data_IF_097832792452
#
_entry.id   IF_097832792452
#
_cell.length_a   1.000
_cell.length_b   1.000
_cell.length_c   1.000
_cell.angle_alpha   90.00
_cell.angle_beta   90.00
_cell.angle_gamma   90.00
#
_symmetry.space_group_name_H-M   'P 1'
#
loop_
_entity.id
_entity.type
_entity.pdbx_description
1 polymer ?
#
# COMPACT_ATOMS: atom_id res chain seq x y z
N UNK A 1 3.59 -22.83 4.84
CA UNK A 1 3.50 -22.51 6.38
C UNK A 1 5.12 -21.84 6.59
N UNK A 2 6.00 -22.20 6.66
CA UNK A 2 7.36 -21.61 6.74
C UNK A 2 7.54 -20.54 6.04
N UNK A 3 7.49 -20.02 5.14
CA UNK A 3 7.47 -18.73 4.09
C UNK A 3 6.76 -17.48 5.15
N UNK A 4 5.48 -17.72 5.51
CA UNK A 4 4.61 -16.61 5.79
C UNK A 4 4.79 -16.18 7.48
N UNK A 5 5.44 -17.19 8.49
CA UNK A 5 6.24 -17.02 9.33
C UNK A 5 7.81 -15.84 9.74
N UNK A 6 8.06 -16.51 8.27
CA UNK A 6 9.05 -15.64 7.67
C UNK A 6 9.04 -14.31 7.31
N UNK A 7 7.60 -13.60 6.68
CA UNK A 7 6.66 -12.69 6.54
C UNK A 7 6.77 -11.79 7.90
N UNK A 8 6.28 -11.97 8.37
CA UNK A 8 5.69 -11.74 10.38
C UNK A 8 7.18 -11.16 11.11
N UNK A 9 8.05 -12.48 11.15
CA UNK A 9 9.37 -12.03 11.93
C UNK A 9 10.01 -11.17 10.85
N UNK A 10 9.81 -11.02 9.76
CA UNK A 10 11.15 -10.15 8.71
C UNK A 10 10.60 -8.90 9.10
N UNK A 11 8.79 -8.28 9.65
CA UNK A 11 8.65 -7.15 10.09
C UNK A 11 9.23 -6.75 10.84
N UNK A 12 8.93 -7.43 12.31
CA UNK A 12 9.52 -7.33 13.32
C UNK A 12 11.25 -7.29 13.77
N UNK A 13 11.49 -8.13 12.55
CA UNK A 13 13.03 -8.21 12.62
C UNK A 13 13.83 -6.40 11.92
N UNK A 14 12.65 -5.92 10.76
CA UNK A 14 12.79 -4.53 10.28
C UNK A 14 12.83 -3.55 11.26
N UNK A 15 12.14 -3.86 12.06
CA UNK A 15 11.32 -3.02 12.73
C UNK A 15 12.48 -2.64 14.38
N UNK A 16 13.10 -3.88 14.82
CA UNK A 16 14.66 -3.76 15.63
C UNK A 16 15.24 -3.51 14.89
N UNK A 17 15.71 -3.64 13.58
CA UNK A 17 16.67 -4.08 12.63
C UNK A 17 18.11 -4.30 13.39
N UNK A 18 18.63 -5.70 13.49
CA UNK A 18 19.60 -6.03 13.91
C UNK A 18 20.93 -5.53 12.93
N UNK A 19 21.80 -4.79 13.80
CA UNK A 19 23.23 -4.20 13.55
C UNK A 19 23.55 -4.58 12.25
N UNK A 20 23.72 -6.05 12.14
CA UNK A 20 24.51 -6.77 11.04
C UNK A 20 23.39 -7.09 9.87
N UNK A 21 22.64 -6.15 9.47
CA UNK A 21 21.75 -5.65 8.35
C UNK A 21 22.38 -4.09 7.83
N UNK A 22 23.27 -3.74 8.56
CA UNK A 22 23.25 -2.21 8.62
C UNK A 22 24.56 -2.37 7.22
N UNK A 23 25.26 -3.28 6.60
CA UNK A 23 25.94 -3.01 5.75
C UNK A 23 24.92 -3.45 4.08
N UNK A 24 23.88 -4.05 4.36
CA UNK A 24 23.61 -4.13 3.23
C UNK A 24 22.70 -3.11 2.85
N UNK A 25 22.03 -2.60 4.10
CA UNK A 25 21.03 -1.56 3.80
C UNK A 25 22.09 -0.35 3.33
N UNK A 26 23.68 0.24 3.24
CA UNK A 26 24.19 0.82 2.69
C UNK A 26 24.42 0.08 1.39
N UNK A 27 24.38 -0.28 0.97
CA UNK A 27 24.40 -1.50 -0.53
C UNK A 27 23.45 -1.16 -0.85
N UNK A 28 21.74 -1.42 -0.31
CA UNK A 28 20.44 -0.50 -0.81
C UNK A 28 20.64 0.48 -1.29
N UNK A 29 20.98 1.16 -0.61
CA UNK A 29 20.70 2.50 -0.55
C UNK A 29 21.48 3.23 -1.90
N UNK A 30 23.04 3.03 -1.99
CA UNK A 30 23.54 3.07 -2.87
C UNK A 30 23.18 2.64 -4.27
N UNK A 31 22.40 1.49 -4.51
CA UNK A 31 21.78 1.02 -5.65
C UNK A 31 20.81 1.95 -5.83
N UNK A 32 20.05 2.51 -4.63
CA UNK A 32 18.89 3.38 -4.95
C UNK A 32 19.49 4.90 -5.65
N UNK A 33 19.99 5.10 -5.06
CA UNK A 33 21.08 6.63 -5.42
C UNK A 33 21.46 6.50 -6.67
N UNK A 34 22.11 5.53 -6.77
CA UNK A 34 22.41 5.44 -8.68
C UNK A 34 21.60 5.05 -9.36
N UNK A 35 20.58 4.17 -9.27
CA UNK A 35 19.61 4.21 -10.07
C UNK A 35 18.46 5.49 -10.23
N UNK A 36 17.93 6.36 -9.42
CA UNK A 36 18.20 7.74 -9.39
C UNK A 36 18.46 8.45 -10.42
N UNK A 37 19.76 8.52 -10.05
CA UNK A 37 20.45 9.58 -10.71
C UNK A 37 20.53 9.18 -11.71
N UNK A 38 20.59 7.94 -12.48
CA UNK A 38 20.21 7.90 -13.81
C UNK A 38 19.13 8.06 -14.77
N UNK A 39 17.98 7.77 -13.46
CA UNK A 39 16.76 8.52 -14.45
C UNK A 39 16.85 10.09 -14.48
N UNK A 40 17.52 10.67 -13.49
CA UNK A 40 17.58 11.71 -13.63
C UNK A 40 18.08 12.97 -14.19
N UNK A 41 19.78 11.76 -14.86
CA UNK A 41 20.34 12.56 -16.09
C UNK A 41 19.39 11.58 -17.14
N UNK A 42 18.04 11.28 -17.43
CA UNK A 42 18.34 10.91 -18.82
C UNK A 42 18.88 9.68 -19.11
N UNK A 43 19.73 9.11 -18.56
CA UNK A 43 19.95 7.47 -19.18
C UNK A 43 19.51 6.56 -19.20
N UNK A 44 18.18 6.56 -18.23
CA UNK A 44 17.39 5.27 -18.39
C UNK A 44 15.88 5.83 -18.75
N UNK A 45 15.71 4.80 -20.03
CA UNK A 45 14.19 4.94 -20.49
C UNK A 45 13.02 5.31 -19.72
N UNK A 46 12.26 7.05 -20.05
CA UNK A 46 10.85 6.90 -19.78
C UNK A 46 10.18 7.08 -20.65
N UNK A 47 9.06 6.44 -20.78
CA UNK A 47 7.98 6.35 -21.24
C UNK A 47 6.69 6.99 -20.98
N UNK A 48 6.49 8.25 -22.16
CA UNK A 48 4.58 8.28 -21.81
C UNK A 48 4.20 7.93 -23.09
N UNK A 49 2.78 7.98 -22.51
CA UNK A 49 1.43 7.75 -22.99
C UNK A 49 0.32 8.56 -22.75
N UNK A 50 -0.73 8.53 -23.69
CA UNK A 50 -1.11 9.40 -24.02
C UNK A 50 -2.71 9.96 -23.12
N UNK A 51 -2.90 9.33 -22.19
CA UNK A 51 -3.68 9.08 -20.82
C UNK A 51 -3.09 9.96 -20.10
N UNK A 52 -3.28 11.01 -18.54
CA UNK A 52 -2.77 11.35 -17.88
C UNK A 52 -2.36 10.41 -16.97
N UNK A 53 -1.20 10.39 -15.77
CA UNK A 53 -0.33 9.78 -15.59
C UNK A 53 -0.44 10.07 -14.07
N UNK A 54 -1.22 9.66 -13.14
CA UNK A 54 -0.92 10.12 -11.41
C UNK A 54 -0.76 8.82 -10.31
N UNK A 55 0.57 9.15 -10.66
CA UNK A 55 1.44 8.01 -9.13
C UNK A 55 0.60 8.43 -8.04
N UNK A 56 0.22 7.21 -6.63
CA UNK A 56 -0.10 7.03 -5.92
C UNK A 56 1.15 5.87 -5.10
N UNK A 57 2.07 6.47 -4.45
CA UNK A 57 3.38 5.92 -3.40
C UNK A 57 3.76 6.43 -2.18
N UNK A 58 4.61 5.81 -1.90
CA UNK A 58 5.25 6.06 -0.29
C UNK A 58 6.65 5.53 -0.79
N UNK A 59 7.75 5.92 0.17
CA UNK A 59 8.87 5.84 0.30
C UNK A 59 9.49 4.17 1.06
N UNK A 60 8.18 4.12 1.94
CA UNK A 60 8.55 3.17 3.13
C UNK A 60 7.74 2.22 2.40
N UNK A 61 8.26 0.84 2.90
CA UNK A 61 8.04 -0.50 3.63
C UNK A 61 6.50 -0.49 3.97
N UNK A 62 5.54 -0.83 3.61
CA UNK A 62 4.44 -1.14 4.83
C UNK A 62 3.40 -0.56 4.19
N UNK A 63 1.88 -0.77 5.05
CA UNK A 63 0.60 0.14 4.97
C UNK A 63 0.74 1.06 5.35
N UNK A 64 0.32 2.19 4.35
CA UNK A 64 0.10 3.27 4.29
C UNK A 64 -0.77 4.14 3.57
N UNK A 65 -1.89 3.11 3.92
CA UNK A 65 -3.26 3.52 3.13
C UNK A 65 -3.10 4.06 1.55
N UNK A 66 -2.32 3.02 0.92
CA UNK A 66 -2.36 3.69 -0.48
C UNK A 66 -3.91 3.17 -1.27
N UNK A 67 -4.03 1.63 -1.04
CA UNK A 67 -4.99 1.30 -1.41
C UNK A 67 -6.36 2.18 -1.36
N UNK A 68 -6.54 2.65 -0.54
CA UNK A 68 -8.09 3.50 0.20
C UNK A 68 -7.90 4.76 -0.40
N UNK A 69 -7.00 5.40 -0.66
CA UNK A 69 -6.41 6.57 -1.36
C UNK A 69 -6.68 6.40 -3.02
N UNK A 70 -6.21 5.15 -3.29
CA UNK A 70 -6.50 5.59 -5.16
C UNK A 70 -7.82 5.11 -5.14
N UNK A 71 -8.68 4.50 -4.51
CA UNK A 71 -10.31 4.24 -4.40
C UNK A 71 -10.46 5.49 -4.56
N UNK A 72 -11.05 6.37 -3.17
CA UNK A 72 -11.29 7.90 -3.11
C UNK A 72 -11.02 8.65 -4.15
N UNK A 73 -9.63 8.64 -4.65
CA UNK A 73 -9.02 9.84 -6.22
C UNK A 73 -10.09 9.22 -7.06
N UNK A 74 -10.06 8.01 -7.12
CA UNK A 74 -10.94 7.22 -8.74
C UNK A 74 -12.34 7.74 -8.26
N UNK A 75 -12.54 8.10 -7.87
CA UNK A 75 -14.07 8.62 -7.28
C UNK A 75 -14.47 9.79 -7.36
N UNK A 76 -13.11 10.63 -6.92
CA UNK A 76 -13.48 11.84 -7.43
C UNK A 76 -13.31 12.47 -8.96
N UNK A 77 -12.91 11.69 -10.08
CA UNK A 77 -13.35 11.88 -11.15
C UNK A 77 -13.90 11.17 -12.44
N UNK A 78 -15.38 11.37 -11.80
CA UNK A 78 -16.69 10.88 -12.31
C UNK A 78 -16.70 11.56 -13.56
N UNK A 79 -17.20 10.84 -14.25
CA UNK A 79 -17.41 10.95 -16.02
C UNK A 79 -15.94 10.90 -16.62
N UNK A 80 -14.86 10.50 -16.26
CA UNK A 80 -13.68 9.94 -16.92
C UNK A 80 -13.77 8.89 -17.22
N UNK A 81 -13.40 8.38 -17.92
CA UNK A 81 -12.11 6.76 -18.61
C UNK A 81 -10.97 6.48 -17.83
N UNK A 82 -10.81 6.17 -16.49
CA UNK A 82 -9.93 5.97 -15.58
C UNK A 82 -9.77 4.05 -15.56
N UNK A 83 -8.39 4.34 -15.63
CA UNK A 83 -7.90 3.07 -15.24
C UNK A 83 -6.61 2.95 -14.14
N UNK A 84 -6.98 1.98 -13.05
CA UNK A 84 -5.77 1.91 -12.21
C UNK A 84 -4.82 0.63 -12.77
N UNK A 85 -3.83 1.01 -12.58
CA UNK A 85 -2.62 -0.19 -12.60
C UNK A 85 -1.91 -0.01 -11.18
N UNK A 86 -2.00 -1.70 -10.88
CA UNK A 86 -1.49 -2.15 -9.78
C UNK A 86 -0.46 -3.00 -10.45
N UNK A 87 0.44 -3.71 -9.50
CA UNK A 87 1.95 -4.31 -10.14
C UNK A 87 1.27 -6.03 -9.53
N UNK A 88 0.54 -6.07 -8.48
CA UNK A 88 0.26 -7.43 -8.17
C UNK A 88 1.23 -7.78 -7.29
N UNK A 89 1.06 -8.24 -6.06
CA UNK A 89 1.62 -8.88 -5.37
C UNK A 89 1.13 -10.28 -5.10
N UNK A 90 2.14 -11.47 -4.93
CA UNK A 90 1.61 -12.85 -4.65
C UNK A 90 0.80 -13.73 -5.85
N UNK A 91 0.02 -14.70 -5.55
CA UNK A 91 -0.65 -15.38 -6.23
C UNK A 91 -2.28 -14.50 -6.85
N UNK A 92 -2.63 -14.29 -5.79
CA UNK A 92 -3.89 -13.26 -5.74
C UNK A 92 -3.57 -11.91 -5.56
N UNK A 93 -4.19 -11.14 -5.95
CA UNK A 93 -4.11 -9.37 -6.25
C UNK A 93 -5.15 -8.86 -5.86
N UNK A 94 -5.19 -9.23 -4.31
CA UNK A 94 -6.51 -8.87 -3.23
C UNK A 94 -6.81 -7.40 -2.85
N UNK A 95 -5.82 -6.53 -3.21
CA UNK A 95 -5.92 -5.38 -2.96
C UNK A 95 -6.79 -4.90 -4.92
N UNK A 96 -6.05 -5.58 -6.06
CA UNK A 96 -6.99 -4.64 -7.11
C UNK A 96 -8.26 -5.92 -7.34
N UNK A 97 -8.28 -6.80 -6.60
CA UNK A 97 -9.63 -7.33 -6.67
C UNK A 97 -10.87 -6.31 -5.81
N UNK A 98 -10.69 -6.27 -4.45
CA UNK A 98 -11.49 -5.01 -3.70
C UNK A 98 -11.33 -3.83 -4.57
N UNK A 99 -10.41 -3.31 -5.33
CA UNK A 99 -10.53 -2.04 -6.09
C UNK A 99 -11.60 -2.55 -7.11
N UNK A 100 -11.58 -3.54 -7.96
CA UNK A 100 -12.44 -3.71 -9.13
C UNK A 100 -13.61 -3.78 -8.68
N UNK A 101 -14.29 -4.42 -7.25
CA UNK A 101 -15.93 -4.59 -6.78
C UNK A 101 -16.09 -3.59 -6.28
N UNK A 102 -14.88 -2.26 -5.77
CA UNK A 102 -15.55 -1.48 -5.15
C UNK A 102 -15.78 -0.11 -6.23
N UNK A 103 -15.15 -0.28 -7.73
CA UNK A 103 -15.30 0.43 -8.50
C UNK A 103 -15.47 0.01 -9.88
N UNK A 104 -16.91 -0.58 -10.18
CA UNK A 104 -17.34 -1.21 -11.09
C UNK A 104 -16.92 -0.95 -12.59
N UNK A 105 -17.00 0.68 -12.38
CA UNK A 105 -16.73 1.47 -13.93
C UNK A 105 -15.21 1.86 -14.19
N UNK A 106 -14.44 1.47 -13.32
CA UNK A 106 -13.30 1.55 -13.63
C UNK A 106 -12.09 0.56 -14.07
N UNK A 107 -11.27 0.70 -14.96
CA UNK A 107 -10.28 -0.72 -15.37
C UNK A 107 -9.52 -0.75 -14.69
N UNK A 108 -9.37 -2.34 -13.67
CA UNK A 108 -8.34 -2.47 -13.09
C UNK A 108 -7.92 -3.43 -13.75
N UNK A 109 -6.17 -3.12 -14.26
CA UNK A 109 -5.17 -3.70 -14.46
C UNK A 109 -4.06 -4.37 -13.61
N UNK A 110 -3.51 -5.06 -13.71
CA UNK A 110 -2.78 -6.28 -12.55
C UNK A 110 -1.47 -6.48 -13.55
N UNK A 111 -0.28 -6.07 -13.20
CA UNK A 111 1.07 -6.60 -14.23
C UNK A 111 2.48 -5.99 -13.59
N UNK A 112 3.26 -6.62 -13.90
CA UNK A 112 4.99 -5.79 -13.56
C UNK A 112 4.96 -5.18 -14.84
N UNK A 113 4.63 -5.30 -15.76
CA UNK A 113 5.12 -4.36 -17.08
C UNK A 113 3.88 -3.50 -17.37
N UNK A 114 3.85 -2.34 -16.03
CA UNK A 114 3.04 -1.35 -16.22
C UNK A 114 3.26 -0.70 -17.53
N UNK A 115 4.09 -0.41 -18.15
CA UNK A 115 4.58 0.46 -19.29
C UNK A 115 3.94 -0.24 -20.76
N UNK A 116 3.46 -1.58 -20.70
CA UNK A 116 2.95 -1.90 -21.62
C UNK A 116 1.41 -2.12 -21.62
N UNK A 117 1.07 -2.32 -20.40
CA UNK A 117 -0.37 -2.08 -19.81
C UNK A 117 -0.88 -1.01 -20.53
N UNK A 118 0.08 0.39 -19.72
CA UNK A 118 -0.52 1.88 -20.14
C UNK A 118 -0.53 1.99 -21.86
N UNK A 119 0.30 1.67 -22.10
CA UNK A 119 0.33 1.59 -24.11
C UNK A 119 -0.58 1.07 -24.53
N UNK A 120 -1.71 0.27 -24.12
CA UNK A 120 -2.88 -0.65 -24.04
C UNK A 120 -3.91 -0.16 -23.80
N UNK A 121 -4.01 0.57 -22.97
CA UNK A 121 -5.39 0.91 -22.75
C UNK A 121 -5.69 2.67 -22.42
N UNK A 122 -7.18 2.31 -22.97
CA UNK A 122 -7.78 3.69 -23.30
C UNK A 122 -8.65 4.24 -22.61
N UNK A 123 -7.88 5.12 -21.71
CA UNK A 123 -8.48 6.16 -20.79
C UNK A 123 -7.97 7.59 -20.72
N UNK A 124 -9.11 8.07 -20.01
CA UNK A 124 -8.51 9.59 -19.80
C UNK A 124 -7.68 9.85 -18.69
N UNK A 125 -7.57 8.76 -18.03
CA UNK A 125 -6.54 9.04 -16.58
C UNK A 125 -6.19 7.80 -15.78
N UNK A 126 -4.68 7.34 -15.79
CA UNK A 126 -4.29 6.23 -14.93
C UNK A 126 -4.02 6.13 -13.39
N UNK A 127 -4.06 5.91 -12.93
CA UNK A 127 -3.67 5.92 -11.58
C UNK A 127 -2.65 4.51 -11.35
N UNK A 128 -1.75 5.36 -10.74
CA UNK A 128 -0.55 3.76 -10.14
C UNK A 128 -0.92 3.59 -9.54
N UNK A 129 -1.01 2.59 -9.28
CA UNK A 129 -1.08 1.77 -7.11
C UNK A 129 0.19 1.60 -7.29
N UNK A 130 0.95 2.11 -6.24
CA UNK A 130 1.89 1.97 -5.32
C UNK A 130 2.95 2.54 -6.58
N UNK A 131 3.29 3.53 -7.07
CA UNK A 131 3.38 4.15 -8.24
C UNK A 131 4.83 4.71 -8.31
N UNK A 132 5.49 5.45 -7.50
CA UNK A 132 6.20 6.55 -7.04
C UNK A 132 7.48 5.37 -7.31
N UNK A 133 8.12 4.32 -7.05
CA UNK A 133 9.46 3.77 -7.68
C UNK A 133 9.36 3.53 -8.94
N UNK A 134 8.10 3.87 -9.94
CA UNK A 134 8.19 2.97 -10.85
C UNK A 134 8.24 4.44 -12.29
N UNK A 135 9.38 4.33 -12.80
CA UNK A 135 10.06 5.97 -13.19
C UNK A 135 10.01 5.07 -14.44
N UNK A 136 9.92 4.18 -14.83
CA UNK A 136 9.78 4.19 -16.46
C UNK A 136 8.62 4.43 -16.89
N UNK A 137 7.31 4.94 -16.23
CA UNK A 137 6.31 5.07 -17.13
C UNK A 137 6.62 6.75 -16.65
N UNK A 138 6.17 7.96 -17.25
CA UNK A 138 6.43 9.19 -17.30
C UNK A 138 4.62 9.37 -16.26
N UNK A 139 5.12 10.27 -15.19
CA UNK A 139 3.88 10.91 -14.43
C UNK A 139 3.64 12.19 -14.78
N UNK A 140 2.55 12.36 -14.47
CA UNK A 140 2.04 14.14 -15.12
C UNK A 140 1.86 14.81 -13.42
N UNK A 141 1.40 13.74 -12.18
CA UNK A 141 1.54 13.79 -10.89
C UNK A 141 1.69 12.67 -10.17
N UNK A 142 2.81 13.30 -9.34
CA UNK A 142 3.29 12.52 -8.28
C UNK A 142 2.26 12.59 -7.04
N UNK A 143 1.73 11.31 -5.66
CA UNK A 143 1.14 11.96 -4.66
C UNK A 143 2.03 10.75 -3.67
N UNK A 144 2.48 11.13 -3.07
CA UNK A 144 3.22 10.36 -1.80
C UNK A 144 2.42 10.64 -0.35
N UNK A 145 2.00 9.53 -0.02
CA UNK A 145 1.60 9.23 1.52
C UNK A 145 2.55 8.61 2.52
N UNK A 146 2.89 9.79 3.30
CA UNK A 146 3.58 9.64 4.55
C UNK A 146 5.30 9.62 4.64
N UNK A 147 5.84 10.53 4.93
CA UNK A 147 6.87 10.90 4.83
C UNK A 147 7.89 10.58 6.00
N UNK A 148 7.95 9.29 5.98
CA UNK A 148 9.12 8.50 7.56
C UNK A 148 10.09 8.58 6.83
N UNK A 149 11.19 9.20 7.86
CA UNK A 149 12.25 9.03 8.21
C UNK A 149 12.96 7.90 8.37
N UNK A 150 14.01 7.33 7.89
CA UNK A 150 14.30 6.01 8.91
C UNK A 150 15.63 5.69 7.83
N UNK A 151 15.92 4.16 8.20
CA UNK A 151 16.61 3.20 7.76
C UNK A 151 16.14 2.80 6.40
N UNK A 152 17.19 2.52 5.63
CA UNK A 152 16.88 2.03 4.20
C UNK A 152 16.76 0.15 4.48
N UNK A 153 15.83 -0.52 3.57
CA UNK A 153 15.82 -1.61 3.77
C UNK A 153 17.47 -2.33 3.71
N UNK A 154 17.72 -3.62 4.18
CA UNK A 154 16.74 -4.38 5.24
C UNK A 154 16.49 -4.04 6.31
N UNK A 155 17.93 -2.96 6.66
CA UNK A 155 17.93 -2.53 8.49
C UNK A 155 16.44 -1.51 8.76
N UNK A 156 15.80 -1.07 7.81
CA UNK A 156 14.74 -0.05 8.23
C UNK A 156 13.49 -0.43 6.88
N UNK A 157 13.21 0.82 7.07
CA UNK A 157 11.71 0.66 5.78
C UNK A 157 11.72 1.36 4.43
N UNK A 158 12.73 2.02 4.27
CA UNK A 158 12.73 2.76 2.93
C UNK A 158 13.00 2.55 2.13
N UNK A 159 12.70 2.39 1.31
CA UNK A 159 12.33 1.44 -0.12
C UNK A 159 12.80 2.77 -1.25
N UNK A 160 13.16 4.24 -1.25
CA UNK A 160 13.68 4.98 -1.74
C UNK A 160 14.36 6.28 -1.20
N UNK A 161 14.72 6.86 -1.74
CA UNK A 161 15.27 8.37 -1.20
C UNK A 161 14.17 9.41 -0.55
N UNK A 162 14.41 9.73 0.46
CA UNK A 162 13.31 10.79 1.13
C UNK A 162 13.84 12.25 0.36
N UNK A 163 15.18 12.61 -0.38
CA UNK A 163 15.11 13.61 -1.40
C UNK A 163 14.10 13.54 -2.21
N UNK A 164 13.78 12.54 -2.77
CA UNK A 164 12.38 12.04 -3.92
C UNK A 164 11.30 12.59 -3.35
N UNK A 165 10.71 12.39 -2.20
CA UNK A 165 9.68 12.79 -1.86
C UNK A 165 9.55 14.66 -1.79
N UNK A 166 10.46 15.20 -1.90
CA UNK A 166 10.30 16.83 -2.27
C UNK A 166 10.07 17.36 -3.75
N UNK A 167 10.45 15.90 -4.66
CA UNK A 167 10.26 15.63 -6.35
C UNK A 167 8.40 16.03 -6.62
N UNK A 168 7.92 15.38 -5.38
CA UNK A 168 6.77 14.79 -5.58
C UNK A 168 5.54 16.15 -5.46
N UNK A 169 4.46 16.26 -6.31
CA UNK A 169 3.74 17.61 -6.52
C UNK A 169 3.11 17.38 -5.05
N UNK A 170 2.57 16.15 -4.40
CA UNK A 170 1.56 16.62 -3.42
C UNK A 170 1.83 15.61 -1.91
N UNK A 171 2.43 15.71 -0.85
CA UNK A 171 2.86 15.06 0.01
C UNK A 171 1.85 15.02 1.19
N UNK A 172 1.75 14.02 1.30
CA UNK A 172 0.47 13.61 2.40
C UNK A 172 1.24 13.26 3.87
N UNK A 173 1.38 13.68 5.22
CA UNK A 173 2.27 13.21 6.21
C UNK A 173 1.43 12.66 7.13
N UNK A 174 0.44 12.99 7.93
CA UNK A 174 -0.56 12.59 9.00
C UNK A 174 -1.94 12.92 8.49
N UNK A 175 -2.34 14.34 7.39
CA UNK A 175 -3.50 14.55 7.06
C UNK A 175 -4.67 13.72 6.86
N UNK A 176 -3.92 12.33 6.32
CA UNK A 176 -5.02 11.55 5.76
C UNK A 176 -5.23 10.25 6.88
N UNK A 177 -6.29 10.35 7.69
CA UNK A 177 -6.89 9.40 9.08
C UNK A 177 -7.85 8.69 8.29
N UNK A 178 -7.61 7.25 8.49
CA UNK A 178 -8.79 5.89 8.37
C UNK A 178 -9.61 6.44 9.23
N UNK A 179 -10.86 6.31 8.88
CA UNK A 179 -12.20 6.64 9.97
C UNK A 179 -12.85 5.07 9.36
N UNK A 180 -13.66 4.57 10.86
CA UNK A 180 -14.56 3.45 10.51
C UNK A 180 -16.11 4.44 9.91
N UNK A 181 -16.33 3.94 8.80
CA UNK A 181 -17.33 4.54 8.21
C UNK A 181 -18.81 3.36 9.02
N UNK A 182 -18.42 2.30 9.24
CA UNK A 182 -20.20 1.08 8.96
C UNK A 182 -19.02 0.04 9.89
N UNK A 183 -19.98 -1.18 10.44
CA UNK A 183 -19.46 -1.66 11.28
C UNK A 183 -20.80 -2.67 10.56
N UNK A 184 -20.60 -3.91 9.94
CA UNK A 184 -21.22 -5.20 9.68
C UNK A 184 -20.60 -6.01 9.89
N UNK A 185 -22.42 -7.07 10.22
CA UNK A 185 -22.14 -8.45 10.26
C UNK A 185 -21.53 -9.24 8.85
N UNK A 186 -21.25 -10.42 9.28
CA UNK A 186 -20.75 -11.88 7.36
C UNK A 186 -22.39 -11.67 6.92
N UNK A 187 -23.41 -11.29 7.06
CA UNK A 187 -24.31 -11.52 6.41
C UNK A 187 -24.62 -9.86 5.34
N UNK A 188 -23.71 -8.53 6.17
CA UNK A 188 -24.16 -7.31 5.77
C UNK A 188 -24.99 -6.29 6.37
N UNK A 189 -25.39 -7.08 7.26
CA UNK A 189 -26.62 -5.97 8.23
C UNK A 189 -25.33 -4.80 8.97
N UNK A 190 -25.99 -3.83 9.21
CA UNK A 190 -25.26 -2.50 9.87
C UNK A 190 -25.45 -3.18 11.34
N UNK A 191 -24.02 -3.20 12.49
CA UNK A 191 -24.05 -3.08 13.82
C UNK A 191 -23.53 -1.64 14.26
N UNK A 192 -25.10 -0.72 14.79
CA UNK A 192 -24.89 0.25 14.90
C UNK A 192 -23.72 0.91 16.20
N UNK A 193 -23.46 -0.18 17.11
CA UNK A 193 -22.41 -0.32 17.84
C UNK A 193 -21.71 -1.36 18.54
N UNK A 194 -20.65 -1.43 18.74
CA UNK A 194 -19.87 -2.70 19.94
C UNK A 194 -19.86 -2.01 21.14
N UNK A 195 -20.26 -1.10 21.61
CA UNK A 195 -19.61 -0.47 22.65
C UNK A 195 -19.83 -1.26 23.88
N UNK A 196 -19.03 -1.86 24.52
CA UNK A 196 -19.56 -2.70 25.80
C UNK A 196 -19.15 -4.09 25.45
N UNK A 197 -19.14 -4.59 24.22
CA UNK A 197 -18.58 -5.73 23.94
C UNK A 197 -17.31 -6.72 24.13
N UNK A 198 -17.35 -7.81 24.23
CA UNK A 198 -16.39 -8.48 24.67
C UNK A 198 -15.97 -8.79 23.33
N UNK A 199 -14.78 -8.96 22.80
CA UNK A 199 -14.29 -9.11 21.08
C UNK A 199 -13.35 -9.79 21.49
N UNK A 200 -13.04 -10.81 20.35
CA UNK A 200 -11.81 -11.56 19.72
C UNK A 200 -11.59 -10.64 18.37
N UNK A 201 -10.71 -10.16 18.26
CA UNK A 201 -9.58 -9.79 17.02
C UNK A 201 -9.09 -10.27 16.24
N UNK A 202 -9.37 -10.66 14.95
CA UNK A 202 -8.04 -11.02 13.99
C UNK A 202 -7.70 -10.75 12.58
N UNK A 203 -6.50 -9.97 12.31
CA UNK A 203 -5.90 -9.59 11.30
C UNK A 203 -4.65 -10.21 10.23
N UNK A 204 -4.60 -9.54 8.83
CA UNK A 204 -3.70 -10.04 8.38
C UNK A 204 -3.45 -8.49 7.88
N UNK A 205 -2.94 -7.45 8.24
CA UNK A 205 -2.91 -5.84 7.98
C UNK A 205 -0.92 -5.60 8.17
N UNK A 206 -0.52 -5.05 8.13
CA UNK A 206 0.59 -4.38 8.23
C UNK A 206 0.88 -3.74 9.93
N UNK A 207 -0.19 -3.20 10.35
CA UNK A 207 -0.02 -2.65 11.38
C UNK A 207 -1.44 -3.10 12.55
N UNK A 208 -1.29 -4.45 13.05
CA UNK A 208 -2.48 -5.11 13.43
C UNK A 208 -2.90 -4.22 14.91
N UNK A 209 -1.92 -3.55 15.29
CA UNK A 209 -1.96 -2.64 16.74
C UNK A 209 -2.72 -1.65 15.97
N UNK A 210 -3.07 -0.75 15.05
CA UNK A 210 -4.11 -0.06 14.47
C UNK A 210 -5.67 -0.14 14.67
N UNK A 211 -5.58 -1.38 14.17
CA UNK A 211 -6.71 -2.17 14.43
C UNK A 211 -7.31 -2.39 15.62
N UNK A 212 -6.13 -2.85 16.37
CA UNK A 212 -6.85 -2.65 17.93
C UNK A 212 -7.29 -1.92 18.64
N UNK A 213 -6.38 -1.03 18.47
CA UNK A 213 -6.88 0.39 19.01
C UNK A 213 -8.25 0.80 18.42
N UNK A 214 -8.14 0.64 17.17
CA UNK A 214 -9.47 1.16 16.18
C UNK A 214 -10.87 0.66 16.68
N UNK A 215 -10.81 -0.44 17.63
CA UNK A 215 -11.53 -1.24 17.98
C UNK A 215 -12.38 -0.88 19.72
N UNK A 216 -10.58 -0.79 20.05
CA UNK A 216 -10.95 -0.34 21.72
C UNK A 216 -11.21 1.37 21.68
N UNK A 217 -10.92 1.96 20.39
CA UNK A 217 -11.54 3.41 20.66
C UNK A 217 -13.20 3.39 20.14
N UNK A 218 -13.84 2.38 19.64
CA UNK A 218 -15.34 1.84 19.40
C UNK A 218 -16.04 1.56 20.68
N UNK A 219 -15.02 1.68 22.05
CA UNK A 219 -16.03 1.26 23.18
C UNK A 219 -15.77 -0.34 23.28
N UNK A 220 -15.28 -0.69 22.56
CA UNK A 220 -15.58 -2.85 22.71
C UNK A 220 -13.77 -2.91 23.52
N UNK A 221 -13.98 -4.09 24.11
CA UNK A 221 -13.38 -4.76 25.24
C UNK A 221 -12.41 -5.91 24.50
N UNK A 222 -10.94 -6.25 24.63
CA UNK A 222 -10.84 -6.42 23.54
C UNK A 222 -9.98 -7.51 24.14
N UNK A 223 -10.80 -9.46 24.30
CA UNK A 223 -10.55 -10.20 25.27
C UNK A 223 -9.51 -11.02 24.50
N UNK A 224 -9.34 -10.91 22.94
CA UNK A 224 -8.56 -12.73 22.43
C UNK A 224 -8.11 -11.53 21.22
N UNK A 225 -6.63 -12.15 20.54
CA UNK A 225 -6.36 -11.01 19.90
C UNK A 225 -5.21 -12.66 18.95
N UNK A 226 -5.97 -12.31 17.62
CA UNK A 226 -4.87 -12.84 16.63
C UNK A 226 -4.31 -12.67 15.94
N UNK A 227 -3.52 -12.22 14.79
CA UNK A 227 -2.42 -11.74 14.06
C UNK A 227 -1.93 -12.09 12.64
N UNK A 228 -2.46 -12.43 11.75
CA UNK A 228 -1.71 -12.81 10.49
C UNK A 228 -0.15 -11.81 10.06
N UNK A 229 0.14 -12.69 9.19
CA UNK A 229 0.97 -11.73 8.38
C UNK A 229 0.39 -10.91 7.15
N UNK A 230 0.76 -9.70 6.55
CA UNK A 230 0.06 -8.76 6.21
C UNK A 230 -0.20 -9.85 4.70
N UNK A 231 -1.02 -9.81 3.91
CA UNK A 231 -2.20 -10.98 3.19
C UNK A 231 -1.88 -12.11 3.57
N UNK A 232 -1.89 -12.36 4.23
CA UNK A 232 -1.85 -13.89 4.83
C UNK A 232 -3.96 -14.31 5.20
N UNK A 233 -4.27 -15.33 4.35
CA UNK A 233 -5.60 -15.64 4.59
C UNK A 233 -5.50 -16.37 6.21
N UNK A 234 -6.91 -15.46 6.79
CA UNK A 234 -6.88 -16.02 8.07
C UNK A 234 -7.71 -18.05 7.61
N UNK A 235 -7.01 -18.89 7.96
CA UNK A 235 -7.73 -19.66 8.57
C UNK A 235 -9.00 -20.04 9.18
N UNK A 236 -10.34 -19.94 8.93
CA UNK A 236 -11.70 -19.90 9.95
C UNK A 236 -11.26 -20.83 10.97
N UNK A 237 -11.10 -22.23 10.98
CA UNK A 237 -10.28 -22.62 12.27
C UNK A 237 -9.43 -22.61 13.04
N UNK A 238 -8.72 -21.78 12.88
CA UNK A 238 -7.98 -21.03 13.72
C UNK A 238 -8.17 -19.93 14.62
N UNK A 239 -10.05 -19.45 14.00
CA UNK A 239 -10.36 -18.11 14.79
C UNK A 239 -10.02 -18.56 16.36
N UNK A 240 -9.94 -17.75 17.34
CA UNK A 240 -10.73 -17.74 18.73
C UNK A 240 -12.28 -18.05 19.17
N UNK A 241 -12.21 -18.80 19.68
CA UNK A 241 -13.64 -19.45 19.85
C UNK A 241 -14.45 -18.12 20.63
#
# INVERSE_FOLDING_TARGET
MLRNKFLYYGQRLIEKGPFYLAPFSFIYAFIIFCRNELYNRGLLPVYRVNPTVVSVGNIVAGGSGKTPFVHLLAQQFFGKKIAILSRGYGEMPDEAILLARRLPHVQVCVGKDRVALAKQIEADLIILDDGFQHRRLHRDVDIVLGSRVGRYLPWGFLRDSPKRVEQADFVFKDELKLKVKRILDLKGNLIPSIQGWKVGIFCGIAHPENFRKTVEAMGAEVVAEQFFADHEMAPLNKLPK
#
